data_IF_514616638998
#
_entry.id   IF_514616638998
#
_cell.length_a   1.000
_cell.length_b   1.000
_cell.length_c   1.000
_cell.angle_alpha   90.00
_cell.angle_beta   90.00
_cell.angle_gamma   90.00
#
_symmetry.space_group_name_H-M   'P 1'
#
loop_
_entity.id
_entity.type
_entity.pdbx_description
1 polymer ?
#
# COMPACT_ATOMS: atom_id res chain seq x y z
N UNK A 1 3.40 -15.70 12.63
CA UNK A 1 2.97 -14.32 12.07
C UNK A 1 3.31 -13.26 12.93
N UNK A 2 3.68 -12.07 12.38
CA UNK A 2 4.53 -10.92 13.24
C UNK A 2 3.40 -10.18 13.88
N UNK A 3 3.38 -10.39 15.35
CA UNK A 3 1.67 -9.91 15.92
C UNK A 3 1.90 -8.29 15.52
N UNK A 4 0.39 -8.39 15.49
CA UNK A 4 -0.06 -7.02 15.03
C UNK A 4 -0.09 -6.39 13.29
N UNK A 5 0.45 -7.09 12.53
CA UNK A 5 -0.18 -6.74 11.09
C UNK A 5 -1.16 -6.94 10.84
N UNK A 6 -1.94 -5.84 9.91
CA UNK A 6 -3.15 -5.65 9.28
C UNK A 6 -3.07 -5.21 7.97
N UNK A 7 -4.35 -5.69 7.34
CA UNK A 7 -4.57 -5.66 6.08
C UNK A 7 -5.17 -4.05 5.60
N UNK A 8 -4.02 -3.77 4.62
CA UNK A 8 -4.24 -2.23 3.94
C UNK A 8 -4.68 -2.52 2.35
N UNK A 9 -5.73 -1.96 1.90
CA UNK A 9 -5.84 -1.74 0.40
C UNK A 9 -5.31 -0.46 0.11
N UNK A 10 -4.54 -0.55 -1.01
CA UNK A 10 -3.52 0.84 -1.17
C UNK A 10 -3.81 0.79 -2.76
N UNK A 11 -4.16 2.30 -3.00
CA UNK A 11 -4.45 2.44 -4.84
C UNK A 11 -3.23 3.31 -5.39
N UNK A 12 -2.97 2.41 -6.44
CA UNK A 12 -1.68 3.31 -6.75
C UNK A 12 -2.12 3.52 -8.34
N UNK A 13 -1.89 4.77 -8.59
CA UNK A 13 -1.52 5.07 -10.00
C UNK A 13 -0.21 4.91 -10.77
N UNK A 14 -0.49 4.29 -12.02
CA UNK A 14 1.13 4.31 -12.96
C UNK A 14 0.48 4.66 -14.46
N UNK A 15 0.86 5.30 -14.80
CA UNK A 15 0.58 5.94 -16.73
C UNK A 15 -0.66 6.04 -17.09
N UNK A 16 -1.56 6.36 -15.40
CA UNK A 16 -3.51 6.80 -15.87
C UNK A 16 -3.84 5.70 -15.68
N UNK A 17 -3.03 4.47 -15.14
CA UNK A 17 -4.41 3.07 -15.12
C UNK A 17 -4.05 3.38 -13.40
N UNK A 18 -4.87 2.68 -12.88
CA UNK A 18 -5.47 3.06 -11.36
C UNK A 18 -5.15 1.11 -10.73
N UNK A 19 -4.45 1.04 -10.35
CA UNK A 19 -3.69 -0.06 -9.36
C UNK A 19 -4.55 -0.21 -8.05
N UNK A 20 -5.67 -1.37 -7.74
CA UNK A 20 -5.74 -1.68 -6.06
C UNK A 20 -4.95 -3.10 -6.24
N UNK A 21 -4.10 -2.65 -5.08
CA UNK A 21 -3.16 -3.82 -3.99
C UNK A 21 -3.30 -4.09 -2.71
N UNK A 22 -3.33 -5.12 -2.28
CA UNK A 22 -3.42 -5.36 -0.59
C UNK A 22 -2.24 -6.10 -0.17
N UNK A 23 -1.78 -5.29 0.84
CA UNK A 23 -0.75 -5.15 1.42
C UNK A 23 -0.92 -5.45 3.26
N UNK A 24 0.13 -6.46 3.67
CA UNK A 24 0.20 -6.48 5.06
C UNK A 24 0.97 -5.51 6.05
N UNK A 25 0.67 -4.79 6.47
CA UNK A 25 1.79 -3.63 7.43
C UNK A 25 1.10 -4.22 8.70
N UNK A 26 1.88 -2.79 9.68
CA UNK A 26 1.48 -2.75 11.25
C UNK A 26 0.82 -1.58 11.35
N UNK A 27 1.12 -0.52 10.29
CA UNK A 27 0.31 0.72 9.68
C UNK A 27 0.38 1.40 9.14
N UNK A 28 -0.36 2.78 8.52
CA UNK A 28 -0.60 2.74 7.06
C UNK A 28 0.79 3.79 6.97
N UNK A 29 1.97 3.86 7.56
CA UNK A 29 3.06 4.66 6.90
C UNK A 29 3.77 3.22 6.83
N UNK A 30 3.86 2.22 7.45
CA UNK A 30 4.81 0.95 6.89
C UNK A 30 3.79 0.48 5.88
N UNK A 31 2.55 0.43 5.47
CA UNK A 31 2.12 0.16 4.25
C UNK A 31 2.58 0.71 2.80
N UNK A 32 2.62 2.19 3.14
CA UNK A 32 3.47 2.83 2.34
C UNK A 32 4.96 2.66 1.96
N UNK A 33 5.66 2.35 2.90
CA UNK A 33 7.11 2.63 2.67
C UNK A 33 7.50 0.90 1.67
N UNK A 34 6.40 -0.06 2.28
CA UNK A 34 6.55 -1.24 1.09
C UNK A 34 5.69 -1.53 0.29
N UNK A 35 5.03 -0.82 0.26
CA UNK A 35 4.16 -0.23 -1.28
C UNK A 35 5.67 0.20 -2.05
N UNK A 36 6.31 1.45 -1.81
CA UNK A 36 7.35 2.19 -2.25
C UNK A 36 8.54 1.02 -2.48
N UNK A 37 8.72 0.66 -1.73
CA UNK A 37 9.72 -0.97 -2.08
C UNK A 37 9.18 -1.29 -3.18
N UNK A 38 7.88 -1.70 -3.10
CA UNK A 38 7.66 -2.90 -4.16
C UNK A 38 7.37 -2.00 -6.07
N UNK A 39 7.12 -1.21 -5.48
CA UNK A 39 6.25 -0.60 -6.80
C UNK A 39 7.07 0.78 -7.44
N UNK A 40 8.41 0.79 -6.52
CA UNK A 40 9.27 2.10 -7.05
C UNK A 40 9.10 3.63 -6.55
N UNK A 41 9.68 4.56 -6.81
CA UNK A 41 9.53 5.93 -6.46
C UNK A 41 8.46 6.76 -7.53
N UNK A 42 8.33 6.06 -8.83
CA UNK A 42 7.62 6.90 -9.96
C UNK A 42 5.92 6.61 -9.95
N UNK A 43 5.46 5.84 -9.18
CA UNK A 43 4.38 5.30 -8.44
C UNK A 43 3.24 6.12 -7.62
N UNK A 44 2.18 6.71 -7.75
CA UNK A 44 1.67 7.98 -7.08
C UNK A 44 0.59 7.24 -6.57
N UNK A 45 0.56 7.01 -4.82
CA UNK A 45 -0.13 6.47 -4.29
C UNK A 45 -1.34 7.42 -3.58
N UNK A 46 -2.22 6.69 -4.59
CA UNK A 46 -3.71 7.78 -4.21
C UNK A 46 -4.48 7.37 -2.96
N UNK A 47 -4.68 6.18 -2.49
CA UNK A 47 -5.25 6.12 -1.55
C UNK A 47 -4.35 5.09 -0.66
N UNK A 48 -4.61 5.12 0.91
CA UNK A 48 -4.23 3.62 1.69
C UNK A 48 -5.40 3.86 2.46
N UNK A 49 -5.82 2.66 3.09
CA UNK A 49 -6.87 2.56 3.54
C UNK A 49 -6.95 0.78 4.20
N UNK A 50 -7.08 1.29 5.26
CA UNK A 50 -7.04 0.03 5.97
C UNK A 50 -8.37 -0.83 5.96
N UNK A 51 -7.95 -2.36 6.01
CA UNK A 51 -9.54 -3.15 5.87
C UNK A 51 -9.91 -3.24 7.65
N UNK A 52 -11.09 -3.37 7.49
CA UNK A 52 -11.39 -3.79 8.93
C UNK A 52 -11.78 -5.04 8.70
#
# INVERSE_FOLDING_TARGET
>A
MRCGTKRFEITVEKNGRTAVQEICARDQIDARKICRRMFGHDEKITSVRQKK
#
